data_IF_902296787045
#
_entry.id   IF_902296787045
#
_cell.length_a   1.000
_cell.length_b   1.000
_cell.length_c   1.000
_cell.angle_alpha   90.00
_cell.angle_beta   90.00
_cell.angle_gamma   90.00
#
_symmetry.space_group_name_H-M   'P 1'
#
loop_
_entity.id
_entity.type
_entity.pdbx_description
1 polymer ?
#
# COMPACT_ATOMS: atom_id res chain seq x y z
N UNK A 1 11.40 3.91 55.43
CA UNK A 1 10.22 3.19 54.63
C UNK A 1 10.04 4.78 53.48
N UNK A 2 11.28 4.10 52.67
CA UNK A 2 10.91 4.94 51.50
C UNK A 2 9.72 4.39 50.60
N UNK A 3 8.56 4.66 50.47
CA UNK A 3 7.44 4.06 49.60
C UNK A 3 7.99 5.10 48.06
N UNK A 4 8.59 4.30 47.25
CA UNK A 4 9.17 4.37 45.88
C UNK A 4 7.87 3.52 45.33
N UNK A 5 6.41 4.18 44.80
CA UNK A 5 5.93 3.25 43.88
C UNK A 5 4.89 4.36 43.36
N UNK A 6 5.30 5.25 42.42
CA UNK A 6 4.55 5.68 41.62
C UNK A 6 4.59 5.31 40.22
N UNK A 7 4.39 4.03 39.71
CA UNK A 7 4.41 3.50 38.14
C UNK A 7 3.74 4.49 37.34
N UNK A 8 4.75 5.43 36.98
CA UNK A 8 3.57 5.91 35.49
C UNK A 8 2.98 5.02 34.58
N UNK A 9 1.39 5.21 34.91
CA UNK A 9 0.51 4.77 33.44
C UNK A 9 1.57 5.16 32.10
N UNK A 10 2.19 3.56 31.44
CA UNK A 10 2.17 3.69 29.89
C UNK A 10 0.77 4.50 29.16
N UNK A 11 1.56 5.48 28.93
CA UNK A 11 1.04 6.58 28.05
C UNK A 11 0.57 6.33 27.27
N UNK A 12 -1.20 5.53 26.64
CA UNK A 12 -1.82 5.65 25.99
C UNK A 12 -1.40 6.86 24.32
N UNK A 13 -1.12 6.05 23.00
CA UNK A 13 -0.11 6.56 22.19
C UNK A 13 -1.00 7.53 21.88
N UNK A 14 -0.23 9.05 22.32
CA UNK A 14 -1.23 10.54 22.22
C UNK A 14 -1.03 10.68 20.53
N UNK A 15 -2.04 11.21 19.92
CA UNK A 15 -2.50 11.50 19.01
C UNK A 15 -1.41 12.53 18.48
N UNK A 16 -0.20 12.99 18.86
CA UNK A 16 1.23 14.01 18.41
C UNK A 16 2.01 12.75 17.97
N UNK A 17 2.30 11.63 18.47
CA UNK A 17 3.02 10.27 18.04
C UNK A 17 2.45 9.49 17.25
N UNK A 18 1.11 9.33 17.06
CA UNK A 18 0.60 8.62 16.05
C UNK A 18 0.73 9.75 14.31
N UNK A 19 1.04 11.29 14.68
CA UNK A 19 1.17 11.94 13.18
C UNK A 19 2.20 11.87 13.24
N UNK A 20 3.27 12.16 14.10
CA UNK A 20 4.63 12.10 13.77
C UNK A 20 5.23 10.59 13.04
N UNK A 21 4.12 9.27 13.24
CA UNK A 21 4.49 8.32 13.07
C UNK A 21 4.23 8.18 11.34
N UNK A 22 2.69 8.96 11.16
CA UNK A 22 2.56 9.01 9.77
C UNK A 22 3.27 9.98 9.02
N UNK A 23 3.68 10.93 9.34
CA UNK A 23 4.83 11.58 8.53
C UNK A 23 6.29 11.12 8.24
N UNK A 24 6.39 10.38 8.93
CA UNK A 24 7.91 9.15 8.86
C UNK A 24 6.80 8.41 7.75
N UNK A 25 6.49 7.63 8.06
CA UNK A 25 5.38 6.94 7.01
C UNK A 25 5.23 7.17 5.73
N UNK A 26 4.75 8.53 5.47
CA UNK A 26 4.59 9.14 4.41
C UNK A 26 6.09 9.54 3.44
N UNK A 27 6.78 9.62 4.56
CA UNK A 27 8.54 10.02 3.96
C UNK A 27 9.17 8.97 3.33
N UNK A 28 8.90 8.08 4.06
CA UNK A 28 9.66 6.29 3.86
C UNK A 28 8.65 5.98 2.68
N UNK A 29 7.54 5.42 2.51
CA UNK A 29 6.58 4.70 2.07
C UNK A 29 6.20 5.60 0.48
N UNK A 30 6.39 7.02 0.67
CA UNK A 30 5.74 8.23 -0.32
C UNK A 30 4.08 8.22 -0.30
N UNK A 31 4.12 9.01 -0.29
CA UNK A 31 2.55 8.95 -0.01
C UNK A 31 1.59 8.20 -0.51
N UNK A 32 0.85 7.05 -0.39
CA UNK A 32 0.43 5.75 -0.88
C UNK A 32 -1.03 6.53 -1.13
N UNK A 33 -1.80 6.02 -2.15
CA UNK A 33 -3.09 6.40 -1.98
C UNK A 33 -3.98 5.07 -0.84
N UNK A 34 -4.65 5.82 -0.29
CA UNK A 34 -5.93 5.11 0.39
C UNK A 34 -7.21 5.49 -0.02
N UNK A 35 -6.89 4.23 -1.12
CA UNK A 35 -8.66 3.97 -1.75
C UNK A 35 -9.08 3.53 -0.51
N UNK A 36 -10.10 3.95 -0.05
CA UNK A 36 -11.08 3.26 0.87
C UNK A 36 -12.05 3.09 0.19
N UNK A 37 -12.80 1.59 0.53
CA UNK A 37 -14.05 1.29 -0.38
C UNK A 37 -13.53 0.33 -1.16
N UNK A 38 -14.77 0.52 -2.38
CA UNK A 38 -14.89 -0.89 -3.49
C UNK A 38 -13.23 -0.48 -4.17
N UNK A 39 -13.02 0.40 -4.24
CA UNK A 39 -11.55 0.29 -5.39
C UNK A 39 -10.43 -0.35 -4.50
N UNK A 40 -10.89 -0.31 -3.16
CA UNK A 40 -9.50 -1.01 -2.42
C UNK A 40 -9.43 -2.60 -2.76
N UNK A 41 -10.84 -3.02 -2.49
CA UNK A 41 -10.87 -4.32 -2.94
C UNK A 41 -10.73 -4.80 -4.29
N UNK A 42 -10.74 -4.08 -5.25
CA UNK A 42 -10.37 -4.36 -6.84
C UNK A 42 -9.03 -4.16 -6.76
N UNK A 43 -7.88 -3.93 -5.79
CA UNK A 43 -6.52 -3.42 -6.01
C UNK A 43 -5.57 -4.56 -5.64
N UNK A 44 -6.70 -5.37 -4.10
CA UNK A 44 -6.06 -6.22 -3.63
C UNK A 44 -6.86 -7.35 -3.99
N UNK A 45 -7.86 -7.49 -4.96
CA UNK A 45 -8.33 -8.61 -6.11
C UNK A 45 -7.65 -8.89 -7.43
N UNK A 46 -6.32 -7.67 -7.93
CA UNK A 46 -5.63 -7.50 -9.14
C UNK A 46 -4.55 -7.94 -8.45
N UNK A 47 -4.03 -7.51 -6.98
CA UNK A 47 -2.86 -7.86 -6.88
C UNK A 47 -2.89 -9.35 -6.46
N UNK A 48 -4.17 -10.09 -6.11
CA UNK A 48 -4.06 -11.55 -5.88
C UNK A 48 -3.65 -12.08 -7.18
N UNK A 49 -4.57 -11.80 -8.18
CA UNK A 49 -4.22 -12.33 -9.98
C UNK A 49 -3.47 -12.50 -10.15
N UNK A 50 -2.35 -11.00 -9.84
CA UNK A 50 -1.00 -11.16 -10.38
C UNK A 50 -0.31 -12.61 -9.71
N UNK A 51 -0.39 -12.36 -8.32
CA UNK A 51 0.27 -13.78 -7.88
C UNK A 51 -0.17 -14.84 -8.21
N UNK A 52 -1.50 -15.50 -8.41
CA UNK A 52 -1.77 -16.31 -9.25
C UNK A 52 -1.06 -16.74 -10.34
N UNK A 53 -1.31 -15.39 -11.29
CA UNK A 53 -0.21 -15.25 -12.83
C UNK A 53 0.88 -16.05 -12.86
N UNK A 54 2.08 -15.23 -11.55
CA UNK A 54 3.38 -15.99 -11.33
C UNK A 54 3.56 -17.65 -11.61
N UNK A 55 2.51 -17.81 -10.22
CA UNK A 55 2.09 -19.48 -9.88
C UNK A 55 2.11 -19.65 -10.90
N UNK A 56 1.02 -19.65 -11.77
CA UNK A 56 0.25 -20.30 -13.52
C UNK A 56 1.47 -20.19 -14.41
N UNK A 57 2.40 -19.10 -14.87
CA UNK A 57 3.90 -18.92 -15.60
C UNK A 57 4.76 -20.24 -14.88
N UNK A 58 4.77 -20.12 -13.64
CA UNK A 58 5.72 -21.10 -13.27
C UNK A 58 5.68 -22.58 -13.20
N UNK A 59 3.95 -23.27 -13.38
CA UNK A 59 3.96 -24.47 -13.64
C UNK A 59 3.51 -24.64 -15.15
N UNK A 60 3.10 -23.75 -16.21
CA UNK A 60 3.18 -23.52 -17.67
C UNK A 60 3.96 -22.82 -18.07
N UNK A 61 4.13 -23.50 -19.74
CA UNK A 61 5.61 -22.36 -20.36
C UNK A 61 4.50 -21.84 -20.95
N UNK A 62 4.55 -20.43 -20.40
CA UNK A 62 3.95 -19.07 -21.09
C UNK A 62 5.05 -18.81 -22.37
N UNK A 63 4.50 -18.63 -23.17
CA UNK A 63 5.49 -17.64 -24.54
C UNK A 63 6.27 -15.96 -23.23
N UNK A 64 7.79 -15.59 -23.75
CA UNK A 64 8.30 -14.86 -22.76
C UNK A 64 7.54 -13.78 -23.04
N UNK A 65 7.09 -13.33 -24.59
CA UNK A 65 6.78 -12.12 -24.59
C UNK A 65 5.38 -12.03 -24.64
N UNK A 66 4.33 -12.71 -24.25
CA UNK A 66 3.17 -12.55 -23.48
C UNK A 66 3.26 -12.08 -21.84
N UNK A 67 4.68 -13.14 -21.43
CA UNK A 67 4.33 -13.30 -20.06
C UNK A 67 4.56 -11.37 -19.98
N UNK A 68 6.44 -10.91 -20.32
CA UNK A 68 6.50 -9.71 -20.12
C UNK A 68 5.94 -8.81 -20.18
N UNK A 69 4.71 -8.59 -21.39
CA UNK A 69 3.85 -7.61 -21.72
C UNK A 69 2.61 -7.56 -20.63
N UNK A 70 2.28 -8.48 -19.91
CA UNK A 70 1.15 -8.79 -18.72
C UNK A 70 1.88 -8.67 -17.40
N UNK A 71 3.08 -8.98 -17.45
CA UNK A 71 3.51 -8.85 -15.86
C UNK A 71 4.28 -7.08 -15.60
N UNK A 72 4.68 -6.62 -16.84
CA UNK A 72 4.75 -4.97 -16.66
C UNK A 72 3.40 -4.21 -16.42
N UNK A 73 2.79 -4.36 -17.37
CA UNK A 73 1.88 -3.90 -17.55
C UNK A 73 0.74 -3.72 -16.41
N UNK A 74 0.55 -4.82 -16.22
CA UNK A 74 -0.20 -5.10 -14.75
C UNK A 74 0.43 -4.20 -13.22
N UNK A 75 1.68 -4.76 -13.79
CA UNK A 75 2.68 -4.37 -12.32
C UNK A 75 2.32 -2.36 -12.70
N UNK A 76 2.75 -2.06 -13.78
CA UNK A 76 2.92 -0.52 -14.04
C UNK A 76 1.30 0.16 -13.71
N UNK A 77 0.30 -0.21 -13.94
CA UNK A 77 -1.20 -0.73 -13.34
C UNK A 77 -1.48 -0.45 -12.19
N UNK A 78 -0.97 -1.47 -11.22
CA UNK A 78 -1.33 -1.41 -9.81
C UNK A 78 0.00 -0.39 -8.89
N UNK A 79 1.04 -0.13 -9.72
CA UNK A 79 2.03 1.12 -9.07
C UNK A 79 1.43 2.38 -9.60
N UNK A 80 0.59 2.67 -10.72
CA UNK A 80 0.09 4.13 -10.63
C UNK A 80 -1.24 4.04 -9.99
N UNK A 81 -1.77 2.92 -9.58
CA UNK A 81 -3.02 2.91 -8.66
C UNK A 81 -2.52 3.70 -7.28
N UNK A 82 -1.85 2.22 -7.03
CA UNK A 82 -1.61 2.65 -5.45
C UNK A 82 -0.30 3.50 -4.87
N UNK A 83 -0.20 4.03 -5.61
CA UNK A 83 0.99 5.30 -5.99
C UNK A 83 0.55 6.49 -6.71
N UNK A 84 0.31 7.91 -6.11
CA UNK A 84 -0.62 9.19 -6.64
C UNK A 84 0.71 9.29 -7.34
N UNK A 85 0.27 9.65 -8.80
CA UNK A 85 1.18 10.46 -9.45
C UNK A 85 1.68 11.97 -8.70
N UNK A 86 0.79 12.89 -8.45
CA UNK A 86 0.81 14.12 -7.33
C UNK A 86 0.20 14.23 -6.28
N UNK A 87 0.51 14.67 -5.43
CA UNK A 87 -0.12 14.78 -4.06
C UNK A 87 -1.91 15.36 -4.05
N UNK A 88 -1.95 16.42 -5.02
CA UNK A 88 -3.00 16.56 -5.46
C UNK A 88 -4.24 15.88 -5.88
N UNK A 89 -3.97 14.24 -6.24
CA UNK A 89 -4.51 13.45 -7.13
C UNK A 89 -5.15 12.38 -5.76
N UNK A 90 -4.23 12.64 -4.82
CA UNK A 90 -4.62 11.94 -3.33
C UNK A 90 -5.96 12.07 -3.08
N UNK A 91 -7.00 11.31 -2.82
CA UNK A 91 -8.68 10.86 -2.94
C UNK A 91 -9.57 11.26 -3.77
N UNK A 92 -9.12 11.47 -5.04
CA UNK A 92 -9.91 11.56 -6.25
C UNK A 92 -9.23 11.06 -7.76
N UNK A 93 -10.09 10.01 -7.70
CA UNK A 93 -9.95 9.67 -9.26
C UNK A 93 -10.58 10.70 -10.07
N UNK A 94 -9.30 11.08 -10.51
CA UNK A 94 -9.79 12.39 -11.48
C UNK A 94 -10.04 11.39 -13.35
N UNK A 95 -10.94 11.42 -13.86
CA UNK A 95 -11.08 11.13 -15.11
C UNK A 95 -10.71 12.31 -15.54
N UNK A 96 -9.89 11.44 -16.82
CA UNK A 96 -8.70 12.48 -17.55
C UNK A 96 -9.03 14.02 -17.94
#
# INVERSE_FOLDING_TARGET
MTSESGGSPEPAVSAERLHKAEEYIEQEEGALNRFGGWLGHLITALAAAMSLFHVYAAFFVVPPETLRAVHVGAALFLIFLLYPVARRFRHRLAPW
#
